data_IF_273480139347
#
_entry.id   IF_273480139347
#
_cell.length_a   1.000
_cell.length_b   1.000
_cell.length_c   1.000
_cell.angle_alpha   90.00
_cell.angle_beta   90.00
_cell.angle_gamma   90.00
#
_symmetry.space_group_name_H-M   'P 1'
#
loop_
_entity.id
_entity.type
_entity.pdbx_description
1 polymer ?
#
# COMPACT_ATOMS: atom_id res chain seq x y z
N UNK A 1 -21.74 12.21 13.47
CA UNK A 1 -21.22 12.13 12.16
C UNK A 1 -20.27 11.15 12.12
N UNK A 2 -19.17 11.34 12.22
CA UNK A 2 -18.01 10.95 12.04
C UNK A 2 -17.64 9.39 12.35
N UNK A 3 -18.29 8.97 13.53
CA UNK A 3 -18.66 7.90 14.04
C UNK A 3 -19.30 7.21 13.20
N UNK A 4 -20.40 7.47 12.70
CA UNK A 4 -20.96 6.73 11.76
C UNK A 4 -20.26 6.43 10.19
N UNK A 5 -20.01 7.46 9.71
CA UNK A 5 -18.42 7.27 8.68
C UNK A 5 -17.79 6.56 9.13
N UNK A 6 -17.13 6.52 10.07
CA UNK A 6 -16.30 5.47 10.72
C UNK A 6 -16.76 4.02 10.32
N UNK A 7 -17.94 3.87 11.02
CA UNK A 7 -18.69 2.75 11.35
C UNK A 7 -18.35 1.90 9.74
N UNK A 8 -19.51 2.71 8.66
CA UNK A 8 -19.70 2.48 7.45
C UNK A 8 -18.35 1.95 6.76
N UNK A 9 -17.31 2.86 6.57
CA UNK A 9 -16.09 2.27 6.26
C UNK A 9 -15.67 1.21 7.13
N UNK A 10 -16.09 0.71 7.86
CA UNK A 10 -15.43 -0.38 8.77
C UNK A 10 -16.21 -1.82 8.05
N UNK A 11 -17.41 -1.70 7.55
CA UNK A 11 -18.24 -2.40 6.97
C UNK A 11 -17.81 -2.42 5.75
N UNK A 12 -17.85 -1.20 4.80
CA UNK A 12 -17.15 -1.73 3.53
C UNK A 12 -16.22 -2.49 3.54
N UNK A 13 -14.66 -2.11 4.51
CA UNK A 13 -13.86 -2.92 4.17
C UNK A 13 -13.56 -4.28 4.87
N UNK A 14 -14.41 -4.51 5.51
CA UNK A 14 -14.85 -5.83 5.49
C UNK A 14 -15.58 -6.25 4.45
N UNK A 15 -16.69 -6.09 3.72
CA UNK A 15 -17.48 -6.58 2.69
C UNK A 15 -16.10 -6.62 1.61
N UNK A 16 -15.65 -5.63 1.18
CA UNK A 16 -14.23 -5.58 0.01
C UNK A 16 -13.64 -6.78 0.28
N UNK A 17 -12.70 -6.78 1.72
CA UNK A 17 -12.07 -8.03 1.95
C UNK A 17 -12.40 -9.24 1.98
N UNK A 18 -13.95 -9.19 1.64
CA UNK A 18 -13.95 -10.91 1.69
C UNK A 18 -14.88 -10.93 0.07
N UNK A 19 -15.25 -10.29 -0.71
CA UNK A 19 -15.86 -10.10 -2.06
C UNK A 19 -14.45 -9.90 -2.52
N UNK A 20 -13.48 -9.14 -2.54
CA UNK A 20 -11.75 -9.88 -2.80
C UNK A 20 -11.11 -11.00 -3.04
N UNK A 21 -11.64 -12.05 -2.37
CA UNK A 21 -10.93 -13.29 -2.30
C UNK A 21 -11.62 -13.95 -3.48
N UNK A 22 -10.73 -15.33 -3.90
CA UNK A 22 -10.96 -15.94 -5.31
C UNK A 22 -12.47 -16.55 -4.27
N UNK A 23 -12.83 -17.14 -3.27
CA UNK A 23 -14.30 -17.31 -3.10
C UNK A 23 -15.09 -16.99 -3.60
N UNK A 24 -15.15 -15.68 -3.91
CA UNK A 24 -16.55 -14.71 -4.59
C UNK A 24 -16.59 -15.36 -5.76
N UNK A 25 -15.76 -15.49 -6.40
CA UNK A 25 -16.17 -16.05 -7.95
C UNK A 25 -16.33 -17.63 -8.02
N UNK A 26 -16.27 -18.10 -6.85
CA UNK A 26 -16.99 -19.24 -7.02
C UNK A 26 -18.19 -19.61 -6.72
N UNK A 27 -18.42 -18.05 -5.48
CA UNK A 27 -19.91 -18.66 -5.31
C UNK A 27 -20.63 -17.86 -6.19
N UNK A 28 -20.27 -16.40 -6.71
CA UNK A 28 -20.97 -15.82 -8.16
C UNK A 28 -20.93 -17.25 -9.52
N UNK A 29 -20.47 -18.10 -9.58
CA UNK A 29 -20.02 -19.25 -10.64
C UNK A 29 -21.52 -20.20 -9.98
N UNK A 30 -21.29 -20.73 -8.41
CA UNK A 30 -22.86 -21.19 -8.18
C UNK A 30 -23.70 -20.83 -8.07
N UNK A 31 -23.53 -19.21 -8.16
CA UNK A 31 -25.25 -18.30 -8.27
C UNK A 31 -25.36 -18.72 -9.85
N UNK A 32 -24.79 -18.66 -10.66
CA UNK A 32 -24.89 -18.16 -11.95
C UNK A 32 -25.63 -19.63 -12.72
N UNK A 33 -24.83 -21.06 -12.21
CA UNK A 33 -25.25 -22.29 -12.80
C UNK A 33 -26.76 -22.76 -11.84
N UNK A 34 -27.15 -21.96 -10.79
CA UNK A 34 -28.86 -21.80 -10.29
C UNK A 34 -29.81 -21.58 -11.57
N UNK A 35 -29.67 -20.53 -12.53
CA UNK A 35 -29.95 -20.29 -13.87
C UNK A 35 -29.98 -20.86 -15.01
N UNK A 36 -28.30 -21.90 -15.08
CA UNK A 36 -28.55 -22.20 -16.34
C UNK A 36 -29.66 -23.41 -17.15
N UNK A 37 -30.06 -23.58 -15.75
CA UNK A 37 -31.71 -24.95 -16.02
C UNK A 37 -32.46 -24.06 -17.04
N UNK A 38 -32.58 -22.52 -16.23
CA UNK A 38 -34.05 -22.26 -16.88
C UNK A 38 -33.35 -21.62 -18.33
N UNK A 39 -32.16 -21.40 -18.98
CA UNK A 39 -31.84 -20.97 -20.55
C UNK A 39 -31.76 -22.12 -21.28
N UNK A 40 -31.42 -23.48 -20.91
CA UNK A 40 -31.56 -24.43 -21.65
C UNK A 40 -32.89 -24.69 -21.98
N UNK A 41 -33.59 -24.55 -21.15
CA UNK A 41 -35.12 -24.52 -21.30
C UNK A 41 -35.92 -24.14 -21.95
N UNK A 42 -35.32 -22.88 -22.61
CA UNK A 42 -35.62 -22.27 -23.88
C UNK A 42 -35.37 -22.91 -25.15
N UNK A 43 -34.68 -23.65 -25.17
CA UNK A 43 -34.07 -24.57 -26.55
C UNK A 43 -33.71 -23.31 -27.39
N UNK A 44 -33.33 -21.89 -27.43
CA UNK A 44 -32.87 -21.19 -28.27
C UNK A 44 -30.98 -20.85 -27.75
N UNK A 45 -30.27 -21.17 -29.07
CA UNK A 45 -28.71 -21.33 -28.84
C UNK A 45 -28.64 -19.72 -28.76
N UNK A 46 -29.53 -18.85 -29.10
CA UNK A 46 -29.04 -17.38 -28.47
C UNK A 46 -28.79 -16.69 -27.16
N UNK A 47 -30.14 -17.58 -26.90
CA UNK A 47 -30.59 -17.00 -25.33
C UNK A 47 -29.30 -17.76 -24.65
N UNK A 48 -29.02 -18.85 -24.72
CA UNK A 48 -28.02 -20.04 -24.13
C UNK A 48 -26.80 -19.17 -24.17
N UNK A 49 -26.09 -18.31 -25.36
CA UNK A 49 -25.09 -17.81 -25.58
C UNK A 49 -24.72 -16.42 -24.87
N UNK A 50 -26.05 -16.01 -24.49
CA UNK A 50 -26.49 -14.85 -23.55
C UNK A 50 -26.15 -14.69 -22.68
N UNK A 51 -26.63 -16.19 -22.02
CA UNK A 51 -26.65 -16.67 -20.84
C UNK A 51 -25.03 -16.77 -20.40
N UNK A 52 -24.28 -17.68 -21.12
CA UNK A 52 -22.68 -17.69 -20.67
C UNK A 52 -22.23 -16.24 -20.83
N UNK A 53 -21.97 -15.07 -21.91
CA UNK A 53 -21.39 -14.50 -22.00
C UNK A 53 -21.73 -13.26 -20.71
N UNK A 54 -23.29 -13.15 -20.32
CA UNK A 54 -23.82 -11.95 -19.72
C UNK A 54 -23.99 -12.67 -18.24
N UNK A 55 -24.59 -13.50 -18.02
CA UNK A 55 -25.30 -13.78 -16.97
C UNK A 55 -24.10 -14.43 -16.21
N UNK A 56 -22.97 -15.46 -16.73
CA UNK A 56 -22.09 -16.42 -16.16
C UNK A 56 -20.07 -15.33 -16.29
N UNK A 57 -20.27 -15.56 -16.83
CA UNK A 57 -19.01 -14.53 -17.69
C UNK A 57 -18.87 -13.30 -16.86
N UNK A 58 -20.32 -12.45 -17.06
CA UNK A 58 -20.06 -10.68 -16.20
C UNK A 58 -19.75 -11.15 -14.96
N UNK A 59 -20.70 -11.85 -13.92
CA UNK A 59 -20.65 -11.82 -12.96
C UNK A 59 -19.35 -12.22 -12.41
N UNK A 60 -18.27 -13.79 -12.87
CA UNK A 60 -17.16 -13.96 -12.82
C UNK A 60 -16.38 -13.39 -12.90
N UNK A 61 -16.33 -12.79 -13.70
CA UNK A 61 -15.49 -11.59 -14.49
C UNK A 61 -15.02 -10.30 -13.30
N UNK A 62 -16.24 -9.58 -12.77
CA UNK A 62 -16.45 -8.72 -11.98
C UNK A 62 -15.69 -8.94 -10.84
N UNK A 63 -15.76 -9.94 -9.92
CA UNK A 63 -15.12 -10.92 -9.16
C UNK A 63 -13.71 -11.20 -9.39
N UNK A 64 -13.20 -11.56 -10.32
CA UNK A 64 -11.81 -11.91 -10.76
C UNK A 64 -11.51 -10.19 -10.97
N UNK A 65 -11.71 -9.65 -11.50
CA UNK A 65 -11.16 -8.69 -11.54
C UNK A 65 -10.77 -8.06 -10.09
N UNK A 66 -11.53 -7.78 -9.61
CA UNK A 66 -11.37 -7.40 -7.76
C UNK A 66 -10.37 -8.22 -6.88
N UNK A 67 -10.78 -9.24 -7.24
CA UNK A 67 -9.44 -10.38 -6.45
C UNK A 67 -8.11 -9.67 -6.93
N UNK A 68 -7.76 -9.89 -8.42
CA UNK A 68 -6.83 -9.13 -8.98
C UNK A 68 -5.97 -8.32 -8.96
N UNK A 69 -6.82 -7.33 -8.72
CA UNK A 69 -6.72 -5.37 -8.26
C UNK A 69 -6.00 -5.60 -6.69
N UNK A 70 -6.91 -6.66 -5.68
CA UNK A 70 -6.31 -6.61 -4.88
C UNK A 70 -4.82 -7.55 -4.22
N UNK A 71 -4.35 -8.30 -5.27
CA UNK A 71 -3.74 -9.07 -5.09
C UNK A 71 -2.48 -8.40 -5.71
N UNK A 72 -2.62 -7.44 -6.41
CA UNK A 72 -1.47 -6.21 -6.78
C UNK A 72 -1.07 -5.40 -6.10
N UNK A 73 -2.02 -4.83 -5.53
CA UNK A 73 -2.13 -3.90 -4.46
C UNK A 73 -1.26 -4.22 -3.82
N UNK A 74 -1.44 -5.40 -2.90
CA UNK A 74 -0.56 -5.90 -1.82
C UNK A 74 0.80 -6.13 -1.94
N UNK A 75 1.83 -6.05 -3.20
CA UNK A 75 2.98 -6.20 -3.47
C UNK A 75 3.34 -4.88 -3.39
N UNK A 76 2.87 -3.51 -4.00
CA UNK A 76 2.82 -2.15 -3.80
C UNK A 76 2.87 -1.67 -2.09
N UNK A 77 1.97 -2.42 -1.55
CA UNK A 77 1.66 -1.72 -0.34
C UNK A 77 3.20 -2.01 0.61
N UNK A 78 3.49 -3.31 0.02
CA UNK A 78 4.80 -3.99 0.76
C UNK A 78 5.61 -3.47 0.28
N UNK A 79 6.21 -2.92 -1.29
CA UNK A 79 7.30 -2.25 -1.51
C UNK A 79 7.40 -1.08 -0.75
N UNK A 80 5.86 0.11 -0.44
CA UNK A 80 5.80 1.51 0.13
C UNK A 80 6.13 0.86 1.46
N UNK A 81 6.10 -0.17 2.21
CA UNK A 81 6.68 -0.08 3.67
C UNK A 81 7.94 -0.18 3.72
N UNK A 82 8.76 -1.21 2.62
CA UNK A 82 9.92 -1.49 2.94
C UNK A 82 10.46 0.00 2.47
N UNK A 83 10.17 0.31 1.74
CA UNK A 83 10.93 2.27 1.06
C UNK A 83 10.85 3.34 2.20
N UNK A 84 9.67 2.61 3.06
CA UNK A 84 9.31 3.76 3.93
C UNK A 84 10.37 3.47 4.86
N UNK A 85 10.17 2.27 5.61
CA UNK A 85 11.28 1.91 6.87
C UNK A 85 12.84 2.36 6.43
N UNK A 86 12.99 2.06 5.30
CA UNK A 86 14.50 1.83 4.27
C UNK A 86 14.89 3.67 4.54
N UNK A 87 13.93 4.37 3.98
CA UNK A 87 14.00 6.26 3.98
C UNK A 87 14.25 6.84 5.52
N UNK A 88 13.61 6.01 6.42
CA UNK A 88 13.49 6.62 8.01
C UNK A 88 14.90 6.43 8.76
N UNK A 89 15.61 5.39 8.26
CA UNK A 89 16.40 4.90 8.29
C UNK A 89 17.47 5.51 8.08
N UNK A 90 17.69 5.88 7.01
CA UNK A 90 19.05 6.74 6.24
C UNK A 90 18.45 8.03 6.74
N UNK A 91 17.19 8.64 6.98
CA UNK A 91 17.09 10.00 7.72
C UNK A 91 17.93 9.59 9.05
N UNK A 92 17.86 8.52 10.02
CA UNK A 92 18.48 8.44 11.18
C UNK A 92 19.85 8.98 11.60
N UNK A 93 20.21 8.06 10.24
CA UNK A 93 21.70 8.10 9.92
C UNK A 93 22.37 9.30 9.71
N UNK A 94 21.46 10.02 8.54
CA UNK A 94 21.93 11.76 8.55
C UNK A 94 21.99 12.15 9.65
N UNK A 95 21.15 12.19 10.40
CA UNK A 95 20.98 12.67 11.57
C UNK A 95 22.22 12.72 12.78
N UNK A 96 22.55 11.62 12.61
CA UNK A 96 23.52 11.47 13.55
C UNK A 96 24.94 12.01 12.80
N UNK A 97 24.99 11.56 11.83
CA UNK A 97 26.12 12.04 11.09
C UNK A 97 26.45 13.92 11.02
N UNK A 98 25.18 14.04 10.84
CA UNK A 98 25.10 16.04 11.35
C UNK A 98 25.81 15.85 12.37
N UNK A 99 24.84 15.32 13.83
CA UNK A 99 25.30 15.65 15.25
C UNK A 99 26.74 15.60 15.56
N UNK A 100 27.56 14.45 14.88
CA UNK A 100 29.02 14.50 15.14
C UNK A 100 29.84 15.54 14.26
N UNK A 101 29.14 15.87 12.74
CA UNK A 101 29.80 17.05 12.34
C UNK A 101 29.80 18.21 13.16
N UNK A 102 28.58 18.56 13.95
CA UNK A 102 28.44 19.82 14.65
C UNK A 102 29.17 19.80 15.86
N UNK A 103 29.64 18.13 16.79
CA UNK A 103 30.50 18.54 17.79
C UNK A 103 31.66 18.52 16.86
N UNK A 104 32.69 18.04 15.79
CA UNK A 104 33.61 18.33 15.23
C UNK A 104 33.92 19.83 15.09
N UNK A 105 32.58 20.72 14.78
CA UNK A 105 32.86 21.76 14.44
C UNK A 105 33.55 22.93 15.95
N UNK A 106 32.20 22.28 16.60
CA UNK A 106 32.61 22.82 18.00
C UNK A 106 33.84 22.58 18.62
N UNK A 107 35.02 21.49 18.45
CA UNK A 107 35.83 21.46 18.68
C UNK A 107 36.92 22.38 18.18
N UNK A 108 36.69 22.40 16.39
CA UNK A 108 37.71 22.99 15.64
C UNK A 108 37.81 24.33 16.17
N UNK A 109 36.24 25.20 16.51
CA UNK A 109 36.47 26.26 16.87
C UNK A 109 37.09 26.60 17.97
N UNK A 110 36.80 25.80 19.42
CA UNK A 110 38.14 25.57 20.45
C UNK A 110 39.52 25.90 20.48
N UNK A 111 40.01 25.17 19.45
CA UNK A 111 41.34 25.01 19.13
C UNK A 111 41.80 26.41 18.56
N UNK A 112 40.83 26.65 17.19
CA UNK A 112 41.18 27.83 16.75
C UNK A 112 41.25 29.11 17.19
N UNK A 113 40.17 29.26 18.00
CA UNK A 113 40.35 30.30 19.22
C UNK A 113 41.45 30.59 20.10
N UNK A 114 41.86 29.04 20.73
CA UNK A 114 43.50 28.81 21.73
C UNK A 114 44.55 28.85 20.98
N UNK A 115 44.89 28.41 19.52
CA UNK A 115 45.82 29.38 18.33
C UNK A 115 45.90 30.08 18.92
N UNK A 116 44.70 31.22 18.28
CA UNK A 116 44.73 32.88 18.02
C UNK A 116 45.18 33.35 19.22
N UNK A 117 44.91 32.86 20.82
CA UNK A 117 45.65 33.53 22.15
C UNK A 117 46.98 33.41 21.96
N UNK A 118 47.37 32.57 21.83
CA UNK A 118 48.52 31.61 21.83
C UNK A 118 49.40 32.69 20.90
N UNK A 119 48.90 32.97 20.12
CA UNK A 119 49.71 33.75 18.76
C UNK A 119 49.78 35.20 19.21
N UNK A 120 48.53 35.80 20.12
CA UNK A 120 48.66 37.09 20.34
C UNK A 120 49.71 37.17 21.76
N UNK A 121 49.77 36.13 22.36
CA UNK A 121 50.68 36.29 23.53
C UNK A 121 52.38 35.75 23.37
N UNK A 122 51.98 35.43 22.39
CA UNK A 122 53.64 35.74 21.46
C UNK A 122 53.97 37.19 21.16
N UNK A 123 53.24 37.34 20.12
CA UNK A 123 53.50 38.84 19.38
C UNK A 123 53.64 40.01 20.32
N UNK A 124 53.27 39.50 22.00
CA UNK A 124 53.23 40.79 22.77
C UNK A 124 54.43 40.46 24.11
N UNK A 125 55.39 39.56 23.68
CA UNK A 125 56.97 39.38 23.66
C UNK A 125 57.62 39.62 23.24
#
# INVERSE_FOLDING_TARGET
>A
MKSINEFNRRIAEKITSFVSTMWCAYIFAALALISLPAAIKTGDVVVIVAWIAQTFLQLVLLSIIMVGQQASSSSVEKMIKETHTASLDEFELAKEARRIADLELLELKKMAAEIHRVLKDVERK
#
